data_IF_626845777606
#
_entry.id   IF_626845777606
#
_cell.length_a   1.000
_cell.length_b   1.000
_cell.length_c   1.000
_cell.angle_alpha   90.00
_cell.angle_beta   90.00
_cell.angle_gamma   90.00
#
_symmetry.space_group_name_H-M   'P 1'
#
loop_
_entity.id
_entity.type
_entity.pdbx_description
1 polymer ?
#
# COMPACT_ATOMS: atom_id res chain seq x y z
N UNK A 1 -10.01 7.36 -18.46
CA UNK A 1 -9.65 6.34 -17.76
C UNK A 1 -10.99 6.40 -16.69
N UNK A 2 -11.66 5.37 -16.19
CA UNK A 2 -12.49 5.67 -15.63
C UNK A 2 -11.99 6.17 -13.99
N UNK A 3 -12.82 7.04 -12.85
CA UNK A 3 -12.22 7.46 -11.76
C UNK A 3 -11.95 6.15 -10.78
N UNK A 4 -12.78 5.24 -11.06
CA UNK A 4 -12.64 3.61 -10.18
C UNK A 4 -10.95 3.70 -10.11
N UNK A 5 -10.20 3.92 -11.46
CA UNK A 5 -8.98 3.22 -11.59
C UNK A 5 -8.05 4.38 -10.90
N UNK A 6 -8.45 5.65 -10.77
CA UNK A 6 -7.78 6.99 -10.10
C UNK A 6 -7.52 6.76 -8.77
N UNK A 7 -8.90 6.34 -8.44
CA UNK A 7 -9.30 5.95 -7.14
C UNK A 7 -8.42 5.23 -6.27
N UNK A 8 -8.24 3.77 -7.24
CA UNK A 8 -7.92 2.57 -6.69
C UNK A 8 -5.79 3.10 -6.72
N UNK A 9 -5.60 3.72 -7.47
CA UNK A 9 -4.02 3.99 -7.87
C UNK A 9 -3.46 4.79 -6.43
N UNK A 10 -4.56 5.41 -6.17
CA UNK A 10 -4.46 6.54 -5.12
C UNK A 10 -3.89 5.82 -3.90
N UNK A 11 -5.18 5.34 -3.63
CA UNK A 11 -5.09 4.59 -2.62
C UNK A 11 -3.84 3.08 -2.56
N UNK A 12 -3.84 2.71 -3.43
CA UNK A 12 -2.64 1.41 -3.45
C UNK A 12 -1.21 2.42 -2.72
N UNK A 13 -0.91 3.56 -3.25
CA UNK A 13 0.13 4.53 -2.88
C UNK A 13 0.17 4.59 -1.91
N UNK A 14 -1.03 5.05 -1.23
CA UNK A 14 -0.79 5.73 0.08
C UNK A 14 -1.27 4.45 1.41
N UNK A 15 -1.75 3.69 1.11
CA UNK A 15 -1.46 2.15 1.90
C UNK A 15 0.00 1.88 2.21
N UNK A 16 1.03 1.86 0.59
CA UNK A 16 2.31 1.25 0.55
C UNK A 16 3.06 2.33 1.30
N UNK A 17 2.80 3.64 1.96
CA UNK A 17 3.19 4.80 2.09
C UNK A 17 4.37 5.34 1.43
N UNK A 18 3.81 5.57 -0.12
CA UNK A 18 4.48 6.15 -0.77
C UNK A 18 4.23 7.67 -1.19
N UNK A 19 5.38 8.37 -1.37
CA UNK A 19 4.75 9.56 -1.76
C UNK A 19 4.66 10.09 -3.15
N UNK A 20 4.10 10.71 -3.59
CA UNK A 20 3.93 10.72 -5.14
C UNK A 20 5.48 11.24 -6.29
N UNK A 21 6.32 12.31 -4.73
CA UNK A 21 7.45 12.31 -5.67
C UNK A 21 8.11 10.95 -5.44
N UNK A 22 8.21 10.37 -4.36
CA UNK A 22 9.03 9.03 -4.53
C UNK A 22 8.10 8.25 -5.37
N UNK A 23 7.18 8.14 -6.18
CA UNK A 23 6.51 7.35 -6.96
C UNK A 23 7.04 7.69 -8.51
N UNK A 24 7.37 8.71 -8.48
CA UNK A 24 7.77 9.73 -9.56
C UNK A 24 9.22 9.32 -10.04
N UNK A 25 9.69 9.03 -8.86
CA UNK A 25 11.55 9.05 -9.20
C UNK A 25 11.62 7.50 -9.30
N UNK A 26 11.03 6.64 -9.05
CA UNK A 26 10.76 4.89 -8.83
C UNK A 26 10.39 4.10 -10.13
N UNK A 27 8.99 5.03 -10.87
CA UNK A 27 8.52 5.02 -11.94
C UNK A 27 8.70 5.61 -13.38
N UNK A 28 9.93 6.59 -13.00
CA UNK A 28 10.35 7.58 -14.24
C UNK A 28 9.40 8.57 -14.82
N UNK A 29 8.57 8.09 -14.12
CA UNK A 29 7.81 9.80 -14.94
C UNK A 29 7.54 10.93 -13.59
N UNK A 30 7.11 12.06 -14.36
CA UNK A 30 7.21 13.20 -13.39
C UNK A 30 5.61 13.04 -12.49
N UNK A 31 5.97 14.02 -11.09
CA UNK A 31 4.94 14.23 -10.32
C UNK A 31 3.65 14.70 -10.53
N UNK A 32 3.53 15.58 -11.42
CA UNK A 32 2.40 16.29 -12.07
C UNK A 32 1.65 15.51 -13.14
N UNK A 33 2.42 14.52 -13.50
CA UNK A 33 1.67 13.32 -14.36
C UNK A 33 0.83 12.47 -13.18
N UNK A 34 1.56 11.90 -11.88
CA UNK A 34 0.97 10.78 -11.19
C UNK A 34 -0.13 11.93 -10.44
N UNK A 35 -0.14 13.29 -10.06
CA UNK A 35 -0.96 13.87 -9.52
C UNK A 35 -2.14 13.94 -10.52
N UNK A 36 -2.21 13.98 -11.97
CA UNK A 36 -3.54 13.93 -12.86
C UNK A 36 -4.12 12.60 -12.87
N UNK A 37 -2.97 11.77 -12.85
CA UNK A 37 -3.54 10.28 -13.04
C UNK A 37 -4.64 9.93 -11.98
N UNK A 38 -4.21 10.30 -10.90
CA UNK A 38 -4.72 10.19 -9.62
C UNK A 38 -6.14 11.03 -9.28
N UNK A 39 -6.13 12.05 -10.19
CA UNK A 39 -7.37 12.73 -10.14
C UNK A 39 -8.22 12.80 -11.40
N UNK A 40 -7.92 11.52 -12.36
CA UNK A 40 -8.82 11.38 -13.47
C UNK A 40 -8.67 12.38 -14.63
N UNK A 41 -7.75 12.86 -14.69
CA UNK A 41 -7.51 13.90 -15.34
C UNK A 41 -6.41 13.72 -16.45
N UNK A 42 -5.87 12.57 -16.72
CA UNK A 42 -5.01 11.46 -18.08
C UNK A 42 -5.08 10.46 -17.65
N UNK A 43 -5.11 9.88 -18.70
CA UNK A 43 -5.01 8.09 -18.95
C UNK A 43 -4.01 7.71 -18.80
N UNK A 44 -4.10 6.36 -18.11
CA UNK A 44 -2.30 5.61 -17.83
C UNK A 44 -2.71 4.16 -18.98
N UNK A 45 -1.47 4.03 -19.29
CA UNK A 45 -1.63 2.79 -20.18
C UNK A 45 -1.33 1.26 -19.03
N UNK A 46 -1.80 0.45 -19.94
CA UNK A 46 -1.59 -1.05 -19.11
C UNK A 46 -0.21 -1.43 -18.38
N UNK A 47 0.88 -1.11 -19.29
CA UNK A 47 2.10 -0.77 -18.45
C UNK A 47 2.82 -0.21 -17.26
N UNK A 48 1.56 0.76 -17.77
CA UNK A 48 2.22 2.15 -16.42
C UNK A 48 1.45 0.82 -15.18
N UNK A 49 0.05 0.49 -15.44
CA UNK A 49 -0.53 0.19 -14.66
C UNK A 49 0.31 -1.42 -13.95
N UNK A 50 0.51 -2.17 -14.70
CA UNK A 50 1.64 -2.93 -14.42
C UNK A 50 2.92 -2.39 -13.41
N UNK A 51 3.39 -1.27 -13.55
CA UNK A 51 4.18 -0.55 -12.86
C UNK A 51 3.96 -0.48 -11.86
N UNK A 52 2.97 0.58 -11.74
CA UNK A 52 2.19 0.89 -10.80
C UNK A 52 1.87 -0.42 -9.43
N UNK A 53 1.32 -1.16 -9.81
CA UNK A 53 1.18 -2.47 -9.19
C UNK A 53 2.42 -3.17 -8.36
N UNK A 54 3.33 -3.48 -9.38
CA UNK A 54 5.03 -3.63 -8.73
C UNK A 54 5.52 -2.79 -7.64
N UNK A 55 5.42 -2.05 -7.72
CA UNK A 55 5.92 -0.56 -6.90
C UNK A 55 4.89 -0.55 -5.40
N UNK A 56 3.66 -0.55 -5.44
CA UNK A 56 2.82 -0.72 -4.67
C UNK A 56 2.86 -2.16 -4.00
N UNK A 57 2.94 -2.90 -4.76
CA UNK A 57 3.24 -4.17 -4.24
C UNK A 57 1.65 -4.54 -4.05
N UNK A 58 0.72 -4.44 -4.70
CA UNK A 58 -0.91 -4.70 -5.37
C UNK A 58 -0.71 -5.73 -6.24
N UNK A 59 -2.05 -6.48 -6.56
CA UNK A 59 -1.98 -7.26 -7.02
C UNK A 59 -3.04 -6.40 -8.61
N UNK A 60 -2.15 -6.25 -10.10
CA UNK A 60 -3.25 -5.61 -10.77
C UNK A 60 -4.72 -5.82 -11.03
N UNK A 61 -5.08 -6.53 -10.38
CA UNK A 61 -6.69 -7.37 -10.55
C UNK A 61 -7.29 -5.77 -9.32
N UNK A 62 -6.40 -5.62 -8.26
CA UNK A 62 -6.72 -4.38 -7.70
C UNK A 62 -7.45 -3.00 -7.95
N UNK A 63 -6.51 -3.03 -8.65
CA UNK A 63 -6.26 -1.67 -8.99
C UNK A 63 -7.99 -2.05 -10.29
N UNK A 64 -7.92 -2.45 -11.30
CA UNK A 64 -8.56 -2.76 -12.39
C UNK A 64 -10.18 -3.43 -11.91
N UNK A 65 -10.30 -3.89 -11.35
CA UNK A 65 -11.52 -4.89 -10.81
C UNK A 65 -12.23 -4.36 -9.68
N UNK A 66 -13.53 -4.19 -9.62
CA UNK A 66 -14.13 -3.80 -8.51
C UNK A 66 -14.25 -4.59 -7.36
N UNK A 67 -14.07 -5.84 -7.76
CA UNK A 67 -14.82 -7.62 -7.37
C UNK A 67 -13.25 -7.50 -6.45
N UNK A 68 -12.36 -6.79 -6.34
CA UNK A 68 -10.81 -6.64 -5.69
C UNK A 68 -10.45 -5.79 -5.06
N UNK A 69 -11.92 -4.82 -5.28
CA UNK A 69 -11.59 -3.61 -4.21
C UNK A 69 -11.84 -3.34 -2.76
N UNK A 70 -12.59 -4.72 -2.47
CA UNK A 70 -13.38 -4.77 -0.88
C UNK A 70 -12.32 -6.22 -0.38
N UNK A 71 -11.27 -5.81 0.04
CA UNK A 71 -9.99 -5.99 1.16
C UNK A 71 -10.79 -6.70 2.68
N UNK A 72 -10.74 -7.22 2.77
CA UNK A 72 -11.03 -8.10 4.40
C UNK A 72 -10.13 -7.03 5.28
N UNK A 73 -10.89 -6.99 6.74
CA UNK A 73 -10.95 -6.16 7.96
C UNK A 73 -9.14 -6.99 8.11
N UNK A 74 -8.63 -8.14 7.85
CA UNK A 74 -7.34 -8.46 7.87
C UNK A 74 -6.39 -7.70 6.95
N UNK A 75 -6.66 -7.32 6.18
CA UNK A 75 -6.23 -6.32 4.95
C UNK A 75 -5.78 -5.53 5.01
N UNK A 76 -6.76 -5.05 5.64
CA UNK A 76 -6.64 -3.08 6.12
C UNK A 76 -5.79 -2.68 7.21
N UNK A 77 -6.12 -3.87 7.86
CA UNK A 77 -4.92 -4.17 8.64
C UNK A 77 -3.36 -3.92 9.15
N UNK A 78 -3.31 -5.33 7.97
CA UNK A 78 -2.01 -5.28 7.08
C UNK A 78 -1.65 -3.93 6.63
N UNK A 79 -2.31 -3.67 6.08
CA UNK A 79 -2.15 -2.62 4.58
C UNK A 79 -2.05 -1.13 5.88
N UNK A 80 -2.80 -0.87 7.29
CA UNK A 80 -2.32 0.00 7.82
C UNK A 80 -0.61 -0.18 8.66
N UNK A 81 -0.29 -1.07 9.23
CA UNK A 81 0.71 -1.46 9.85
C UNK A 81 1.82 -1.99 8.87
N UNK A 82 1.90 -1.56 7.35
CA UNK A 82 2.79 -2.68 7.28
C UNK A 82 4.41 -2.61 7.21
N UNK A 83 4.75 -1.30 7.50
CA UNK A 83 5.71 -0.65 8.01
C UNK A 83 6.19 -1.32 9.74
N UNK A 84 5.55 -1.43 10.53
CA UNK A 84 5.76 -1.95 11.86
C UNK A 84 5.90 -3.76 11.15
N UNK A 85 5.25 -3.73 10.54
CA UNK A 85 5.30 -6.10 10.39
C UNK A 85 6.76 -5.95 9.89
N UNK A 86 7.23 -4.83 9.12
CA UNK A 86 8.36 -4.98 8.17
C UNK A 86 9.49 -4.85 8.91
N UNK A 87 9.30 -4.07 10.10
CA UNK A 87 10.59 -3.84 11.14
C UNK A 87 10.59 -5.28 11.98
N UNK A 88 9.40 -5.69 12.79
CA UNK A 88 9.51 -6.78 13.13
C UNK A 88 9.77 -8.10 12.71
N UNK A 89 9.59 -8.35 11.21
CA UNK A 89 10.10 -9.57 10.52
C UNK A 89 11.52 -9.58 10.47
N UNK A 90 12.52 -8.38 10.79
CA UNK A 90 13.95 -8.15 10.48
C UNK A 90 14.41 -8.89 12.27
N UNK A 91 13.53 -8.89 13.29
CA UNK A 91 14.14 -9.61 14.25
C UNK A 91 13.94 -10.92 14.64
N UNK A 92 15.18 -11.07 15.46
CA UNK A 92 15.24 -12.39 15.98
C UNK A 92 14.29 -13.34 16.26
N UNK A 93 13.77 -14.69 16.16
CA UNK A 93 12.57 -14.93 16.71
C UNK A 93 12.46 -14.94 18.72
N UNK A 94 13.74 -14.98 18.94
CA UNK A 94 13.40 -14.34 20.85
C UNK A 94 13.13 -13.22 20.82
N UNK A 95 13.31 -12.26 20.18
CA UNK A 95 13.15 -10.40 20.04
C UNK A 95 10.94 -10.52 19.76
N UNK A 96 11.05 -11.57 18.34
CA UNK A 96 9.69 -11.56 18.17
C UNK A 96 8.70 -12.02 18.93
N UNK A 97 9.33 -13.07 19.72
CA UNK A 97 8.58 -13.56 21.47
C UNK A 97 8.30 -12.85 22.30
N UNK A 98 9.10 -11.73 22.76
CA UNK A 98 9.66 -10.68 23.46
C UNK A 98 8.46 -9.71 22.95
N UNK A 99 8.57 -9.59 22.45
CA UNK A 99 7.77 -8.16 21.73
C UNK A 99 5.86 -8.14 21.52
N UNK A 100 6.18 -9.79 20.77
CA UNK A 100 4.80 -10.32 21.15
C UNK A 100 4.16 -10.44 22.87
N UNK A 101 4.97 -10.86 23.38
CA UNK A 101 4.64 -10.55 25.13
C UNK A 101 3.97 -9.21 25.76
N UNK A 102 4.93 -8.52 25.41
CA UNK A 102 4.58 -7.06 25.88
C UNK A 102 3.64 -6.58 25.03
N UNK A 103 3.09 -6.75 23.68
CA UNK A 103 1.90 -6.28 23.26
C UNK A 103 0.76 -7.04 24.08
N UNK A 104 0.95 -8.45 24.23
CA UNK A 104 -0.31 -8.85 25.22
C UNK A 104 -0.55 -8.37 26.39
N UNK A 105 0.61 -7.95 26.99
CA UNK A 105 0.19 -7.31 28.51
C UNK A 105 -0.31 -5.90 28.81
N UNK A 106 0.18 -5.42 27.83
CA UNK A 106 -0.16 -3.85 27.26
C UNK A 106 -1.68 -4.21 26.70
N UNK A 107 -2.36 -4.81 26.10
CA UNK A 107 -3.69 -5.50 25.42
C UNK A 107 -4.23 -5.10 26.78
N UNK A 108 -3.71 -6.74 27.78
CA UNK A 108 -4.61 -6.70 28.93
C UNK A 108 -4.22 -6.04 30.03
N UNK A 109 -3.86 -4.70 29.89
CA UNK A 109 -3.47 -3.54 31.10
C UNK A 109 -3.09 -4.10 31.67
N UNK A 110 -2.04 -5.19 32.02
CA UNK A 110 -0.99 -5.60 33.15
C UNK A 110 0.01 -4.83 32.66
N UNK A 111 0.48 -3.75 32.09
CA UNK A 111 1.86 -3.01 32.42
C UNK A 111 1.46 -1.59 31.61
#
# INVERSE_FOLDING_TARGET
>A
MSDFIARRLKQARTKACISQEEASKKLGISERRIRKIESDQSDVSADEIIEFAKLYKVDVRELLLEEYADTGEEQILCNRYISLLKLFDQLSDRDKEDVIWVIKQRVAGYI
#
